data_IF_764199690406
#
_entry.id   IF_764199690406
#
_cell.length_a   1.000
_cell.length_b   1.000
_cell.length_c   1.000
_cell.angle_alpha   90.00
_cell.angle_beta   90.00
_cell.angle_gamma   90.00
#
_symmetry.space_group_name_H-M   'P 1'
#
loop_
_entity.id
_entity.type
_entity.pdbx_description
1 polymer ?
#
# COMPACT_ATOMS: atom_id res chain seq x y z
N UNK A 1 23.58 3.13 -21.20
CA UNK A 1 21.70 3.90 -20.85
C UNK A 1 21.64 3.49 -19.73
N UNK A 2 20.84 4.43 -18.71
CA UNK A 2 20.50 4.19 -17.51
C UNK A 2 19.08 3.69 -17.56
N UNK A 3 18.36 2.34 -17.74
CA UNK A 3 17.67 1.93 -17.43
C UNK A 3 17.53 2.63 -15.84
N UNK A 4 16.69 3.37 -15.29
CA UNK A 4 16.63 3.87 -14.24
C UNK A 4 15.77 2.69 -13.16
N UNK A 5 16.44 1.95 -12.74
CA UNK A 5 15.94 1.27 -11.19
C UNK A 5 15.00 1.93 -10.65
N UNK A 6 13.34 1.72 -10.85
CA UNK A 6 12.60 2.37 -9.89
C UNK A 6 12.12 1.61 -9.54
N UNK A 7 12.00 1.73 -7.85
CA UNK A 7 11.34 1.25 -6.79
C UNK A 7 10.02 1.09 -6.97
N UNK A 8 9.02 -0.06 -6.18
CA UNK A 8 7.39 -0.44 -6.40
C UNK A 8 6.49 0.67 -7.05
N UNK A 9 5.76 0.47 -7.80
CA UNK A 9 4.86 2.02 -8.03
C UNK A 9 3.53 1.18 -7.79
N UNK A 10 2.77 1.79 -7.21
CA UNK A 10 1.53 2.03 -7.59
C UNK A 10 0.65 1.44 -8.90
N UNK A 11 0.18 0.47 -9.25
CA UNK A 11 -0.87 -0.07 -10.18
C UNK A 11 -1.95 0.46 -10.09
N UNK A 12 -2.83 -0.62 -9.13
CA UNK A 12 -4.58 -0.51 -8.62
C UNK A 12 -4.41 -1.08 -7.52
N UNK A 13 -5.49 -0.13 -7.21
CA UNK A 13 -6.03 -1.30 -5.66
C UNK A 13 -7.81 -1.63 -5.91
N UNK A 14 -7.79 -2.83 -5.82
CA UNK A 14 -9.43 -3.54 -6.03
C UNK A 14 -9.97 -4.00 -4.77
N UNK A 15 -11.05 -3.34 -4.47
CA UNK A 15 -11.45 -4.09 -2.93
C UNK A 15 -11.78 -5.54 -3.20
N UNK A 16 -11.63 -6.37 -1.74
CA UNK A 16 -11.97 -7.68 -1.77
C UNK A 16 -12.31 -7.81 -0.26
N UNK A 17 -13.37 -8.03 -0.31
CA UNK A 17 -14.42 -8.00 1.03
C UNK A 17 -14.09 -6.45 2.07
N UNK A 18 -13.79 -6.64 3.17
CA UNK A 18 -13.49 -5.18 4.06
C UNK A 18 -12.24 -4.87 3.99
N UNK A 19 -11.69 -5.08 2.73
CA UNK A 19 -9.97 -4.83 2.77
C UNK A 19 -9.88 -4.58 1.00
N UNK A 20 -8.43 -4.00 0.88
CA UNK A 20 -7.89 -4.14 -0.75
C UNK A 20 -6.67 -4.93 -0.70
N UNK A 21 -6.95 -5.47 -2.22
CA UNK A 21 -5.79 -5.98 -2.58
C UNK A 21 -5.02 -4.78 -3.37
N UNK A 22 -3.62 -4.38 -3.43
CA UNK A 22 -2.79 -3.37 -4.12
C UNK A 22 -1.96 -4.37 -4.50
N UNK A 23 -2.02 -3.75 -6.35
CA UNK A 23 -0.98 -3.81 -7.15
C UNK A 23 0.03 -3.13 -7.05
N UNK A 24 1.27 -3.56 -7.51
CA UNK A 24 2.52 -2.67 -7.80
C UNK A 24 3.23 -3.18 -9.12
N UNK A 25 3.67 -2.19 -10.12
CA UNK A 25 4.68 -2.37 -11.33
C UNK A 25 5.64 -2.86 -10.33
N UNK A 26 7.25 -2.75 -11.05
CA UNK A 26 8.28 -2.58 -10.55
C UNK A 26 8.55 -3.43 -9.39
N UNK A 27 7.95 -4.51 -9.15
CA UNK A 27 7.99 -5.32 -8.26
C UNK A 27 8.19 -7.04 -8.24
N UNK A 28 9.58 -7.87 -7.78
CA UNK A 28 9.55 -9.19 -8.21
C UNK A 28 8.22 -10.05 -7.86
N UNK A 29 8.79 -11.18 -8.22
CA UNK A 29 7.10 -12.30 -8.04
C UNK A 29 7.70 -13.36 -7.38
N UNK A 30 7.73 -13.42 -6.17
CA UNK A 30 7.27 -12.93 -5.16
C UNK A 30 7.46 -11.50 -5.04
N UNK A 31 6.65 -10.43 -4.78
CA UNK A 31 7.02 -9.16 -4.03
C UNK A 31 8.28 -9.47 -2.71
N UNK A 32 8.81 -8.99 -2.13
CA UNK A 32 10.06 -9.06 -1.15
C UNK A 32 8.78 -8.78 0.25
N UNK A 33 8.50 -9.36 0.81
CA UNK A 33 7.87 -9.02 2.65
C UNK A 33 9.18 -8.80 3.27
N UNK A 34 8.49 -7.74 4.17
CA UNK A 34 9.54 -7.01 5.40
C UNK A 34 9.37 -8.06 6.76
N UNK A 35 10.25 -8.24 7.28
CA UNK A 35 10.46 -9.08 8.24
C UNK A 35 9.15 -8.84 9.35
N UNK A 36 9.62 -6.99 9.47
CA UNK A 36 8.69 -6.75 10.77
C UNK A 36 7.15 -6.62 10.32
N UNK A 37 6.84 -6.92 9.41
CA UNK A 37 4.96 -7.05 9.08
C UNK A 37 5.24 -5.70 7.80
N UNK A 38 4.41 -5.75 6.69
CA UNK A 38 4.04 -4.52 6.24
C UNK A 38 3.27 -3.35 7.07
N UNK A 39 4.00 -2.41 6.79
CA UNK A 39 3.13 -0.83 7.07
C UNK A 39 3.26 0.20 6.12
N UNK A 40 3.09 1.44 6.70
CA UNK A 40 2.58 2.39 6.30
C UNK A 40 1.61 2.42 5.30
N UNK A 41 0.46 1.81 5.15
CA UNK A 41 -0.85 1.93 5.04
C UNK A 41 -2.26 2.15 5.54
N UNK A 42 -2.42 3.44 5.57
CA UNK A 42 -3.95 3.62 6.00
C UNK A 42 -5.42 3.85 5.14
N UNK A 43 -5.98 3.50 5.63
CA UNK A 43 -7.46 3.29 4.90
C UNK A 43 -8.37 3.99 5.59
N UNK A 44 -9.50 4.31 5.00
CA UNK A 44 -10.93 5.29 5.39
C UNK A 44 -12.18 4.95 4.60
N UNK A 45 -13.41 4.29 5.95
CA UNK A 45 -14.38 4.17 5.68
C UNK A 45 -14.76 5.39 4.94
N UNK A 46 -16.54 5.51 4.56
CA UNK A 46 -17.76 6.01 4.08
C UNK A 46 -17.19 7.79 4.64
N UNK A 47 -16.61 7.78 5.89
CA UNK A 47 -16.31 9.00 7.38
C UNK A 47 -14.98 9.35 6.62
N UNK A 48 -14.79 8.86 5.81
CA UNK A 48 -13.29 9.65 5.43
C UNK A 48 -12.00 9.94 6.55
N UNK A 49 -12.70 9.35 7.67
CA UNK A 49 -11.27 9.22 8.73
C UNK A 49 -10.38 7.95 8.70
N UNK A 50 -8.98 8.15 7.79
CA UNK A 50 -8.30 7.38 7.67
C UNK A 50 -7.56 6.81 9.03
N UNK A 51 -7.02 5.29 9.11
CA UNK A 51 -7.13 4.83 10.36
C UNK A 51 -5.67 4.06 9.53
N UNK A 52 -4.73 3.82 10.19
CA UNK A 52 -3.53 2.71 10.30
C UNK A 52 -4.37 1.31 10.05
N UNK A 53 -3.87 1.02 8.97
CA UNK A 53 -4.47 -0.31 8.67
C UNK A 53 -3.47 -1.84 8.55
N UNK A 54 -4.01 -2.94 9.15
CA UNK A 54 -3.12 -4.44 8.66
C UNK A 54 -2.92 -4.34 7.74
N UNK A 55 -1.48 -5.15 7.04
CA UNK A 55 -1.37 -5.07 5.58
C UNK A 55 -0.30 -6.65 5.54
N UNK A 56 -0.34 -7.22 4.52
CA UNK A 56 0.29 -8.01 4.04
C UNK A 56 0.51 -8.48 3.09
N UNK A 57 2.26 -9.50 2.15
CA UNK A 57 2.32 -9.84 1.13
C UNK A 57 1.66 -10.81 0.76
N UNK A 58 0.73 -10.83 -0.56
CA UNK A 58 -0.22 -12.02 -1.13
C UNK A 58 0.78 -12.13 -2.58
N UNK A 59 1.45 -12.95 -2.49
CA UNK A 59 2.67 -13.30 -3.78
C UNK A 59 2.96 -11.93 -4.20
N UNK A 60 2.11 -11.33 -5.52
CA UNK A 60 2.80 -10.02 -6.06
C UNK A 60 2.14 -8.88 -5.80
N UNK A 61 0.86 -9.30 -4.62
CA UNK A 61 0.04 -7.83 -4.00
C UNK A 61 0.65 -7.94 -3.03
N UNK A 62 -0.88 -6.89 -2.00
CA UNK A 62 -0.65 -6.45 -0.87
C UNK A 62 -1.86 -6.73 -0.03
N UNK A 63 -2.62 -7.25 0.64
CA UNK A 63 -4.03 -7.08 1.20
C UNK A 63 -3.61 -5.91 2.30
N UNK A 64 -4.32 -4.74 2.21
CA UNK A 64 -4.45 -4.22 3.34
C UNK A 64 -6.26 -3.88 3.80
N UNK A 65 -6.33 -4.21 5.40
CA UNK A 65 -7.66 -4.46 6.09
C UNK A 65 -7.44 -3.13 7.43
N UNK A 66 -8.55 -3.11 7.86
CA UNK A 66 -8.70 -2.52 9.55
C UNK A 66 -9.72 -3.51 10.00
N UNK A 67 -9.62 -3.66 11.42
CA UNK A 67 -11.18 -4.86 12.08
C UNK A 67 -12.39 -3.62 11.93
N UNK A 68 -12.40 -2.57 11.96
CA UNK A 68 -13.16 -1.47 12.44
C UNK A 68 -14.00 -1.02 11.10
N UNK A 69 -13.39 -0.85 10.31
CA UNK A 69 -13.97 -0.94 8.71
C UNK A 69 -14.23 -1.90 7.39
N UNK A 70 -15.72 -1.98 7.82
CA UNK A 70 -16.39 -3.35 6.87
C UNK A 70 -16.16 -2.75 5.07
N UNK A 71 -16.62 -1.30 4.95
CA UNK A 71 -16.40 -0.82 3.98
C UNK A 71 -15.61 -0.29 3.23
N UNK A 72 -14.25 -0.43 3.21
CA UNK A 72 -13.45 0.30 2.62
C UNK A 72 -13.78 1.32 1.43
N UNK A 73 -12.97 2.74 1.15
CA UNK A 73 -13.78 3.86 0.69
C UNK A 73 -12.68 4.16 -0.16
N UNK A 74 -11.26 4.47 0.76
CA UNK A 74 -9.89 5.01 0.24
C UNK A 74 -8.95 3.85 1.11
N UNK A 75 -7.65 4.34 0.14
CA UNK A 75 -6.54 3.56 0.75
C UNK A 75 -4.97 4.68 0.93
N UNK A 76 -4.20 4.88 1.40
CA UNK A 76 -3.16 6.01 0.88
C UNK A 76 -2.03 5.11 1.39
N UNK A 77 -0.90 5.58 1.27
CA UNK A 77 0.79 4.54 1.34
C UNK A 77 1.44 5.56 1.56
N UNK A 78 2.18 5.48 2.59
CA UNK A 78 3.59 6.95 3.24
C UNK A 78 3.36 7.87 2.86
N UNK A 79 1.53 8.40 3.34
CA UNK A 79 0.90 9.38 3.55
C UNK A 79 1.13 9.93 4.34
N UNK A 80 1.39 11.68 4.73
CA UNK A 80 1.00 12.38 6.21
C UNK A 80 3.23 12.47 7.13
N UNK A 81 3.35 13.15 7.46
CA UNK A 81 4.44 13.37 8.49
C UNK A 81 5.19 12.48 9.03
N UNK A 82 4.96 10.98 9.03
CA UNK A 82 5.36 9.94 9.51
C UNK A 82 5.43 9.05 8.86
N UNK A 83 6.54 8.90 7.54
CA UNK A 83 6.57 7.14 6.56
C UNK A 83 7.14 6.11 6.87
N UNK A 84 6.58 5.75 7.92
CA UNK A 84 7.04 4.38 8.19
C UNK A 84 6.46 3.16 7.19
N UNK A 85 6.74 3.79 5.83
CA UNK A 85 6.57 2.43 4.85
C UNK A 85 7.56 2.14 4.31
N UNK A 86 7.46 0.49 4.54
CA UNK A 86 8.56 -0.38 4.45
C UNK A 86 8.84 -1.42 3.46
N UNK A 87 7.52 -1.09 2.12
CA UNK A 87 8.01 -1.50 0.89
C UNK A 87 9.08 -1.67 0.52
N UNK A 88 10.04 -2.66 -0.37
CA UNK A 88 11.29 -2.16 -0.96
C UNK A 88 11.17 -3.25 -2.15
N UNK A 89 11.45 -3.27 -3.36
CA UNK A 89 11.88 -4.46 -4.20
C UNK A 89 12.89 -5.06 -4.00
N UNK A 90 13.42 -6.29 -4.17
CA UNK A 90 14.93 -6.93 -4.23
C UNK A 90 16.06 -6.04 -4.68
N UNK A 91 16.15 -5.02 -5.19
CA UNK A 91 17.13 -4.16 -5.00
C UNK A 91 17.51 -3.47 -3.62
N UNK A 92 16.26 -3.40 -3.09
CA UNK A 92 16.07 -2.14 -1.69
C UNK A 92 15.70 -0.84 -2.33
N UNK A 93 14.98 -0.74 -2.91
CA UNK A 93 14.56 0.60 -4.03
C UNK A 93 13.09 0.56 -2.98
N UNK A 94 12.49 1.89 -2.62
CA UNK A 94 11.39 1.93 -1.46
C UNK A 94 9.58 2.12 -2.30
N UNK A 95 9.07 1.55 -2.34
CA UNK A 95 7.82 2.19 -3.13
C UNK A 95 7.71 3.28 -2.62
N UNK A 96 7.11 3.83 -3.93
CA UNK A 96 6.38 5.11 -3.91
C UNK A 96 5.27 5.23 -3.23
N UNK A 97 5.19 6.55 -2.58
CA UNK A 97 3.60 7.30 -1.97
C UNK A 97 2.74 7.27 -3.04
N UNK A 98 1.30 6.83 -2.51
CA UNK A 98 0.12 7.11 -3.43
C UNK A 98 -0.95 7.20 -2.36
N UNK A 99 -2.01 7.75 -3.03
CA UNK A 99 -3.65 8.02 -2.53
C UNK A 99 -4.27 7.26 -3.12
N UNK A 100 -5.60 7.29 -2.98
CA UNK A 100 -6.72 6.48 -3.73
C UNK A 100 -8.27 7.38 -3.74
N UNK A 101 -8.11 8.02 -2.77
CA UNK A 101 -9.12 9.49 -2.96
C UNK A 101 -8.57 10.39 -3.58
N UNK A 102 -9.71 11.55 -3.67
CA UNK A 102 -9.69 13.04 -4.24
C UNK A 102 -10.27 13.76 -3.49
N UNK A 103 -10.30 13.66 -2.23
CA UNK A 103 -10.95 14.53 -1.19
C UNK A 103 -10.11 15.17 -0.66
N UNK A 104 -10.74 16.82 -0.26
CA UNK A 104 -10.22 17.47 -0.07
C UNK A 104 -9.33 17.40 1.59
N UNK A 105 -8.35 17.71 1.89
CA UNK A 105 -8.01 17.65 3.58
C UNK A 105 -8.42 18.77 4.15
#
# INVERSE_FOLDING_TARGET
GADAVMGPIFRSASRDGSGFVIQFRNVDNPFPSPAEGVQGFAIAGPDHVFRWAHAKVEGNTVRVWHQDIAEPAAVRYSWAANPIGNLRNQAGLPASPFRTDDWNE
#
